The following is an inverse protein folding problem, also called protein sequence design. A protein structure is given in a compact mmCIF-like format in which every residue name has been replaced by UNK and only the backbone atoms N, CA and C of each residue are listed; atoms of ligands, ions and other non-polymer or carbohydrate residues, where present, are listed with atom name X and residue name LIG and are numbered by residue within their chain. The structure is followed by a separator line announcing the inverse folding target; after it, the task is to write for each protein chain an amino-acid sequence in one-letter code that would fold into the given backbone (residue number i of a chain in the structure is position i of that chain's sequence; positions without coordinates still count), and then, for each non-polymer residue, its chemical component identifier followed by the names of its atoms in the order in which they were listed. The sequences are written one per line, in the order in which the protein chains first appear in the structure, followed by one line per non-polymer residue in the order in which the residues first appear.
data_IF_526675629542
#
_entry.id   IF_526675629542
#
_cell.length_a   1.000
_cell.length_b   1.000
_cell.length_c   1.000
_cell.angle_alpha   90.00
_cell.angle_beta   90.00
_cell.angle_gamma   90.00
#
_symmetry.space_group_name_H-M   'P 1'
#
loop_
_entity.id
_entity.type
_entity.pdbx_description
1 polymer ?
#
# COMPACT_ATOMS: atom_id res chain seq x y z
N UNK A 1 15.08 -1.80 -10.71
CA UNK A 1 13.60 -1.55 -10.41
C UNK A 1 13.47 -0.34 -9.90
N UNK A 2 12.50 0.86 -9.98
CA UNK A 2 12.51 1.95 -9.43
C UNK A 2 11.37 1.89 -8.44
N UNK A 3 12.00 2.43 -6.71
CA UNK A 3 10.47 1.68 -6.20
C UNK A 3 9.05 2.52 -6.63
N UNK A 4 8.79 3.52 -7.29
CA UNK A 4 7.70 4.09 -7.70
C UNK A 4 7.06 2.65 -9.10
N UNK A 5 7.85 1.90 -9.63
CA UNK A 5 7.61 0.96 -10.66
C UNK A 5 7.01 -0.06 -9.58
N UNK A 6 7.51 -0.41 -8.39
CA UNK A 6 6.96 -1.16 -7.77
C UNK A 6 5.22 -0.58 -6.99
N UNK A 7 5.21 0.35 -6.84
CA UNK A 7 4.32 1.07 -5.86
C UNK A 7 3.20 0.98 -6.92
N UNK A 8 3.44 1.20 -8.51
CA UNK A 8 2.55 1.47 -9.81
C UNK A 8 2.08 -0.05 -9.84
N UNK A 9 2.73 -1.32 -9.89
CA UNK A 9 2.58 -2.40 -9.78
C UNK A 9 1.37 -2.96 -8.43
N UNK A 10 2.01 -2.65 -7.01
CA UNK A 10 0.78 -2.77 -5.85
C UNK A 10 -0.80 -2.34 -6.51
N UNK A 11 -0.67 -0.81 -6.88
CA UNK A 11 -1.89 -0.16 -6.94
C UNK A 11 -2.48 -0.77 -8.37
N UNK A 12 -2.30 -0.92 -9.09
CA UNK A 12 -2.44 -2.19 -10.54
C UNK A 12 -3.45 -3.15 -9.87
N UNK A 13 -2.66 -4.23 -8.94
CA UNK A 13 -2.68 -5.74 -8.16
C UNK A 13 -3.69 -5.33 -7.48
N UNK A 14 -3.84 -4.02 -6.73
CA UNK A 14 -5.25 -3.66 -5.73
C UNK A 14 -6.16 -3.75 -6.30
N UNK A 15 -5.98 -2.73 -7.46
CA UNK A 15 -7.32 -2.60 -8.13
C UNK A 15 -7.85 -3.56 -9.07
N UNK A 16 -6.98 -4.82 -9.03
CA UNK A 16 -7.69 -6.38 -10.21
C UNK A 16 -8.53 -7.19 -8.72
N UNK A 17 -7.92 -7.04 -7.57
CA UNK A 17 -7.94 -8.02 -6.56
C UNK A 17 -7.06 -8.81 -6.38
N UNK A 18 -5.99 -8.79 -7.06
CA UNK A 18 -4.68 -9.38 -7.01
C UNK A 18 -3.97 -9.05 -5.82
N UNK A 19 -4.72 -9.44 -4.53
CA UNK A 19 -4.52 -9.09 -3.10
C UNK A 19 -2.76 -9.63 -2.99
N UNK A 20 -2.99 -11.00 -3.26
CA UNK A 20 -1.35 -11.72 -2.86
C UNK A 20 -0.09 -11.19 -3.71
N UNK A 21 -0.04 -10.64 -4.83
CA UNK A 21 0.61 -10.14 -5.77
C UNK A 21 1.25 -8.64 -5.03
N UNK A 22 -0.17 -7.52 -4.83
CA UNK A 22 0.30 -6.91 -4.11
C UNK A 22 0.86 -6.95 -3.10
N UNK A 23 0.77 -8.30 -2.49
CA UNK A 23 1.63 -8.51 -1.09
C UNK A 23 2.83 -8.62 -0.79
N UNK A 24 3.28 -9.38 -2.09
CA UNK A 24 4.85 -9.61 -2.72
C UNK A 24 5.26 -8.58 -2.87
N UNK A 25 4.39 -8.06 -3.35
CA UNK A 25 5.35 -6.70 -3.87
C UNK A 25 5.38 -5.54 -3.36
N UNK A 26 4.87 -5.44 -1.81
CA UNK A 26 5.04 -4.62 -0.41
C UNK A 26 6.20 -5.29 -0.26
N UNK A 27 6.53 -6.60 0.05
CA UNK A 27 7.49 -7.05 1.03
C UNK A 27 8.82 -6.93 0.03
N UNK A 28 9.03 -6.71 -1.12
CA UNK A 28 9.98 -7.10 -2.25
C UNK A 28 10.35 -5.26 -2.73
N UNK A 29 9.06 -4.60 -1.99
CA UNK A 29 9.67 -3.07 -1.97
C UNK A 29 10.25 -2.94 -0.46
N UNK A 30 10.02 -2.97 0.33
CA UNK A 30 10.34 -3.29 2.29
C UNK A 30 11.83 -3.48 1.81
N UNK A 31 12.24 -4.53 1.54
CA UNK A 31 13.35 -5.08 1.46
C UNK A 31 14.83 -4.02 0.50
N UNK A 32 13.63 -3.52 -0.65
CA UNK A 32 15.07 -2.52 -1.29
C UNK A 32 14.89 -1.22 -0.29
N UNK A 33 14.07 -0.83 0.25
CA UNK A 33 13.96 0.02 0.81
C UNK A 33 14.97 0.13 2.38
N UNK A 34 14.67 -1.23 2.70
CA UNK A 34 15.85 -1.83 3.93
C UNK A 34 17.23 -1.64 3.39
N UNK A 35 17.31 -2.09 2.07
CA UNK A 35 19.14 -1.71 1.34
C UNK A 35 19.75 -0.78 1.31
N UNK A 36 18.36 0.06 1.07
CA UNK A 36 19.10 1.15 0.94
C UNK A 36 18.66 2.70 2.00
N UNK A 37 18.51 1.98 3.22
CA UNK A 37 17.95 3.04 4.40
C UNK A 37 17.24 4.02 4.42
N UNK A 38 16.33 3.71 3.26
CA UNK A 38 15.16 5.00 3.67
C UNK A 38 14.04 4.30 4.10
N UNK A 39 13.95 5.15 5.10
CA UNK A 39 13.26 4.73 6.50
C UNK A 39 11.78 5.20 5.58
N UNK A 40 11.89 6.34 5.32
CA UNK A 40 10.38 7.11 4.85
C UNK A 40 10.02 5.59 3.77
N UNK A 41 10.46 4.90 2.62
CA UNK A 41 10.01 3.93 2.07
C UNK A 41 9.77 2.38 2.53
N UNK A 42 10.29 2.31 4.03
CA UNK A 42 10.06 1.12 4.60
C UNK A 42 9.12 1.57 5.95
N UNK A 43 8.68 2.71 6.17
CA UNK A 43 7.38 2.96 6.82
C UNK A 43 6.43 2.81 5.82
N UNK A 44 6.51 3.54 4.68
CA UNK A 44 5.11 3.66 3.52
C UNK A 44 4.73 2.05 3.53
N UNK A 45 5.80 1.03 3.20
CA UNK A 45 5.91 -0.43 2.86
C UNK A 45 5.00 -1.08 4.09
N UNK A 46 5.49 -0.51 5.27
CA UNK A 46 4.92 -1.49 6.56
C UNK A 46 3.61 -1.07 6.57
N UNK A 47 2.85 0.39 6.31
CA UNK A 47 1.61 0.55 6.31
C UNK A 47 0.90 -0.03 5.01
N UNK A 48 1.19 -0.16 4.27
CA UNK A 48 0.13 -1.05 3.62
C UNK A 48 0.27 -2.64 3.81
N UNK A 49 1.48 -2.60 4.55
CA UNK A 49 1.61 -4.70 5.04
C UNK A 49 0.55 -4.18 6.06
N UNK A 50 0.33 -3.60 6.66
CA UNK A 50 -0.37 -3.82 8.36
C UNK A 50 -2.16 -3.91 7.46
N UNK A 51 -2.02 -2.60 6.39
CA UNK A 51 -3.52 -2.57 6.48
C UNK A 51 -4.23 -3.63 5.54
N UNK A 52 -2.95 -4.17 4.57
CA UNK A 52 -3.84 -5.59 4.24
C UNK A 52 -3.99 -6.70 4.67
N UNK A 53 -3.13 -6.50 5.82
CA UNK A 53 -3.19 -7.77 6.87
C UNK A 53 -4.48 -7.12 7.62
N UNK A 54 -5.57 -6.19 7.76
CA UNK A 54 -6.20 -6.03 8.57
C UNK A 54 -6.02 -5.59 9.75
N UNK A 55 -4.63 -5.62 10.37
CA UNK A 55 -4.07 -5.05 11.48
C UNK A 55 -4.28 -3.40 12.12
N UNK A 56 -4.53 -2.78 11.10
CA UNK A 56 -4.29 -1.32 11.38
C UNK A 56 -6.09 -0.99 10.55
N UNK A 57 -6.87 -0.36 10.76
CA UNK A 57 -7.91 0.46 10.15
C UNK A 57 -7.64 1.42 9.62
N UNK A 58 -8.88 2.06 8.68
CA UNK A 58 -8.67 3.10 7.38
C UNK A 58 -8.02 4.09 8.17
N UNK A 59 -8.57 4.57 8.85
CA UNK A 59 -8.17 5.86 10.04
C UNK A 59 -6.67 6.53 10.41
N UNK A 60 -6.11 5.03 10.97
CA UNK A 60 -4.92 4.82 10.87
C UNK A 60 -3.94 4.92 10.07
N UNK A 61 -4.07 4.02 8.55
CA UNK A 61 -3.47 4.17 7.38
C UNK A 61 -3.38 5.46 6.99
N UNK A 62 -4.67 5.88 6.81
CA UNK A 62 -4.77 7.45 6.25
C UNK A 62 -3.28 9.03 6.99
N UNK A 63 -3.82 8.16 8.46
CA UNK A 63 -2.72 9.29 9.27
C UNK A 63 -1.58 9.29 9.06
N UNK A 64 -1.40 7.35 9.00
CA UNK A 64 0.53 7.14 8.75
C UNK A 64 1.11 7.75 7.03
N UNK A 65 0.16 7.74 6.70
CA UNK A 65 0.32 7.66 4.77
C UNK A 65 0.44 9.32 4.89
N UNK A 66 -0.27 10.31 5.54
CA UNK A 66 0.09 11.85 5.75
C UNK A 66 1.01 12.07 6.00
N UNK A 67 1.37 11.34 7.76
CA UNK A 67 2.37 12.30 8.45
C UNK A 67 3.71 11.61 7.98
N UNK A 68 3.67 11.04 6.68
CA UNK A 68 5.44 9.86 6.22
C UNK A 68 6.27 11.34 5.20
N UNK A 69 7.46 12.12 5.85
CA UNK A 69 8.45 12.76 5.15
C UNK A 69 8.89 12.21 4.07
N UNK A 70 7.66 12.23 3.10
CA UNK A 70 8.25 11.62 1.67
C UNK A 70 9.34 12.49 0.87
N UNK A 71 9.88 13.53 1.08
CA UNK A 71 11.20 14.33 0.37
C UNK A 71 12.15 13.39 -0.40
N UNK A 72 12.32 11.83 0.23
CA UNK A 72 13.09 10.68 -0.29
C UNK A 72 12.60 10.03 -1.27
N UNK A 73 11.41 10.23 -2.07
CA UNK A 73 10.67 9.64 -3.06
C UNK A 73 11.26 10.72 -4.10
N UNK A 74 12.00 10.26 -4.55
CA UNK A 74 12.59 10.57 -5.90
C UNK A 74 11.70 10.93 -6.96
N UNK A 75 11.75 11.89 -8.30
CA UNK A 75 10.52 12.13 -9.01
C UNK A 75 8.80 12.07 -8.63
N UNK A 76 8.90 12.18 -7.42
CA UNK A 76 7.47 12.55 -6.93
C UNK A 76 7.17 14.30 -6.90
N UNK A 77 7.13 14.85 -7.67
CA UNK A 77 6.66 16.75 -8.20
C UNK A 77 5.45 16.74 -7.23
N UNK A 78 4.47 15.97 -6.45
CA UNK A 78 3.60 16.35 -5.85
C UNK A 78 3.16 15.36 -4.67
N UNK A 79 3.55 15.40 -3.56
CA UNK A 79 3.83 14.24 -2.18
C UNK A 79 1.84 14.68 -1.96
N UNK A 80 1.32 15.31 -1.96
CA UNK A 80 -0.57 14.89 -1.71
C UNK A 80 -1.22 14.41 -2.42
N UNK A 81 -0.88 14.54 -3.96
CA UNK A 81 -1.98 13.82 -4.83
C UNK A 81 -0.62 11.98 -4.87
N UNK A 82 0.25 11.51 -4.66
CA UNK A 82 1.00 10.66 -4.70
C UNK A 82 0.16 10.23 -3.37
N UNK A 83 0.21 10.46 -2.49
CA UNK A 83 -0.27 9.99 -1.50
C UNK A 83 -1.92 9.45 -1.17
N UNK A 84 -2.77 10.75 -1.68
CA UNK A 84 -4.16 10.54 -2.03
C UNK A 84 -4.60 9.57 -2.93
N UNK A 85 -3.86 9.13 -3.95
CA UNK A 85 -3.65 8.36 -5.03
C UNK A 85 -3.32 6.88 -4.38
N UNK A 86 -2.54 6.88 -3.59
CA UNK A 86 -2.59 5.63 -3.35
C UNK A 86 -3.51 5.43 -2.17
N UNK A 87 -3.50 5.77 -1.17
CA UNK A 87 -5.32 5.90 -0.06
C UNK A 87 -5.90 5.69 -0.54
N UNK A 88 -6.50 6.36 -1.70
CA UNK A 88 -7.87 5.51 -2.43
C UNK A 88 -7.98 4.48 -3.41
N UNK A 89 -6.66 4.13 -3.62
CA UNK A 89 -6.19 2.50 -4.36
C UNK A 89 -6.61 1.79 -3.09
N UNK A 90 -6.33 1.79 -1.99
CA UNK A 90 -6.55 1.05 -0.80
C UNK A 90 -7.75 0.56 -0.40
N UNK A 91 -8.38 2.28 -0.28
CA UNK A 91 -9.33 2.32 0.02
C UNK A 91 -10.37 1.54 -0.49
N UNK A 92 -10.80 2.01 -1.80
CA UNK A 92 -11.54 1.02 -2.84
C UNK A 92 -11.05 -0.18 -2.99
N UNK A 93 -9.92 -1.08 -3.14
CA UNK A 93 -9.77 -2.16 -3.05
C UNK A 93 -10.30 -3.11 -2.09
N UNK A 94 -9.81 -2.57 -0.70
CA UNK A 94 -10.20 -3.27 0.56
C UNK A 94 -11.54 -3.34 0.61
N UNK A 95 -12.62 -1.94 0.62
CA UNK A 95 -14.28 -2.08 0.32
C UNK A 95 -14.27 -3.06 -0.89
N UNK A 96 -13.68 -2.98 -1.88
CA UNK A 96 -14.61 -3.62 -2.97
C UNK A 96 -14.35 -5.29 -3.17
N UNK A 97 -13.57 -5.87 -2.12
CA UNK A 97 -12.54 -7.02 -2.35
C UNK A 97 -12.91 -7.89 -0.62
N UNK A 98 -13.42 -6.57 0.35
CA UNK A 98 -13.22 -7.29 1.66
C UNK A 98 -11.87 -7.94 1.97
N UNK A 99 -11.16 -7.39 1.84
CA UNK A 99 -9.60 -7.94 1.75
C UNK A 99 -9.27 -7.72 3.33
N UNK A 100 -9.10 -8.71 3.63
CA UNK A 100 -8.17 -9.39 5.06
C UNK A 100 -7.33 -10.42 4.77
N UNK A 101 -5.87 -10.06 4.43
CA UNK A 101 -5.11 -11.35 4.36
C UNK A 101 -3.85 -11.68 5.67
N UNK A 102 -3.76 -12.72 5.75
CA UNK A 102 -3.97 -14.01 4.85
C UNK A 102 -5.71 -14.49 5.09
N UNK A 103 -5.87 -13.91 6.08
CA UNK A 103 -7.60 -15.09 6.39
C UNK A 103 -8.77 -14.09 5.43
N UNK A 104 -8.52 -14.91 3.96
CA UNK A 104 -9.49 -14.65 2.88
C UNK A 104 -11.03 -14.93 3.08
N UNK A 105 -11.79 -14.09 4.53
CA UNK A 105 -13.30 -14.62 4.64
C UNK A 105 -14.22 -14.06 3.02
N UNK A 106 -13.88 -14.79 1.99
CA UNK A 106 -14.75 -14.79 1.28
C UNK A 106 -16.15 -15.07 1.16
N UNK A 107 -16.92 -13.82 1.96
CA UNK A 107 -18.16 -13.83 1.31
C UNK A 107 -18.22 -12.51 0.44
N UNK A 108 -18.71 -12.83 -0.47
CA UNK A 108 -19.74 -11.73 -1.44
C UNK A 108 -20.61 -11.31 -0.27
N UNK A 109 -20.88 -10.35 -0.25
CA UNK A 109 -21.99 -9.15 0.04
C UNK A 109 -22.75 -9.31 -1.14
N UNK A 110 -23.54 -10.37 -1.67
CA UNK A 110 -24.65 -10.01 -2.51
C UNK A 110 -25.63 -9.24 -1.92
N UNK A 111 -26.09 -8.47 -2.67
CA UNK A 111 -26.40 -6.94 -2.43
C UNK A 111 -28.43 -6.95 -1.51
#
# INVERSE_FOLDING_TARGET
MYVNNIIDIIKGSMLYGDVENAYKMILKGRSIAEKNRNQAQIRLFRCMELMIRGEIGTDDFIKSLKDLNIRSIKYVENKNEYIDSIINVFLYSISRYNIRYPEYINKRIDP
#
